data_IF_815988498751
#
_entry.id   IF_815988498751
#
_cell.length_a   1.000
_cell.length_b   1.000
_cell.length_c   1.000
_cell.angle_alpha   90.00
_cell.angle_beta   90.00
_cell.angle_gamma   90.00
#
_symmetry.space_group_name_H-M   'P 1'
#
loop_
_entity.id
_entity.type
_entity.pdbx_description
1 polymer ?
#
# COMPACT_ATOMS: atom_id res chain seq x y z
N UNK A 1 11.40 -10.41 -16.26
CA UNK A 1 11.20 -9.02 -15.49
C UNK A 1 12.98 -9.10 -14.65
N UNK A 2 13.05 -8.04 -14.67
CA UNK A 2 14.77 -7.94 -13.79
C UNK A 2 14.74 -8.00 -12.12
N UNK A 3 15.42 -8.06 -11.23
CA UNK A 3 15.62 -8.43 -10.11
C UNK A 3 14.86 -6.68 -9.14
N UNK A 4 15.39 -5.62 -10.11
CA UNK A 4 14.93 -4.17 -9.57
C UNK A 4 13.26 -4.07 -10.28
N UNK A 5 13.22 -4.70 -11.54
CA UNK A 5 11.44 -4.24 -11.31
C UNK A 5 10.44 -5.15 -10.14
N UNK A 6 11.37 -6.13 -9.85
CA UNK A 6 10.37 -7.27 -9.17
C UNK A 6 10.40 -6.29 -7.81
N UNK A 7 11.66 -6.31 -7.32
CA UNK A 7 11.37 -5.33 -6.35
C UNK A 7 10.88 -4.32 -5.74
N UNK A 8 10.79 -3.61 -6.86
CA UNK A 8 9.90 -2.25 -7.07
C UNK A 8 8.38 -2.04 -6.60
N UNK A 9 7.88 -3.75 -7.58
CA UNK A 9 6.41 -3.64 -7.28
C UNK A 9 6.25 -4.39 -6.17
N UNK A 10 7.26 -4.86 -5.36
CA UNK A 10 7.11 -5.49 -4.04
C UNK A 10 6.60 -4.67 -2.74
N UNK A 11 7.85 -3.56 -2.97
CA UNK A 11 7.78 -1.74 -2.74
C UNK A 11 6.91 -1.11 -2.23
N UNK A 12 6.32 -1.23 -3.72
CA UNK A 12 4.97 -0.26 -3.70
C UNK A 12 3.77 -0.91 -2.95
N UNK A 13 3.48 -2.68 -3.15
CA UNK A 13 2.25 -3.16 -2.60
C UNK A 13 2.59 -2.99 -1.01
N UNK A 14 3.88 -2.60 -0.55
CA UNK A 14 4.42 -2.54 0.90
C UNK A 14 4.14 -1.26 1.10
N UNK A 15 4.21 -0.19 0.48
CA UNK A 15 3.62 1.25 0.88
C UNK A 15 2.07 1.13 0.92
N UNK A 16 1.48 0.62 -0.09
CA UNK A 16 -0.44 0.48 -0.07
C UNK A 16 -0.70 0.02 1.29
N UNK A 17 -0.51 -1.03 1.63
CA UNK A 17 -0.29 -1.48 2.86
C UNK A 17 -0.28 -0.93 4.06
N UNK A 18 1.14 0.07 4.23
CA UNK A 18 1.58 0.84 5.32
C UNK A 18 0.40 1.93 5.62
N UNK A 19 0.66 2.73 3.83
CA UNK A 19 -0.73 3.42 4.16
C UNK A 19 -1.87 3.20 4.60
N UNK A 20 -2.67 2.40 3.85
CA UNK A 20 -3.94 1.64 4.30
C UNK A 20 -4.03 1.60 5.93
N UNK A 21 -2.98 1.29 6.98
CA UNK A 21 -2.66 0.96 7.85
C UNK A 21 -3.21 2.45 9.16
N UNK A 22 -2.47 2.77 8.44
CA UNK A 22 -2.50 4.80 8.88
C UNK A 22 -3.63 5.02 8.27
N UNK A 23 -3.84 5.27 7.48
CA UNK A 23 -5.34 5.40 7.59
C UNK A 23 -6.63 5.17 8.16
N UNK A 24 -6.28 3.76 8.25
CA UNK A 24 -7.23 2.67 9.36
C UNK A 24 -6.96 3.29 10.52
N UNK A 25 -5.79 3.44 11.57
CA UNK A 25 -5.79 4.03 13.02
C UNK A 25 -6.03 5.08 12.95
N UNK A 26 -5.82 6.23 11.83
CA UNK A 26 -6.88 7.47 11.69
C UNK A 26 -8.32 7.68 11.49
N UNK A 27 -9.10 6.05 11.43
CA UNK A 27 -10.51 6.22 11.51
C UNK A 27 -11.15 6.65 9.97
N UNK A 28 -10.07 6.87 9.38
CA UNK A 28 -10.10 7.23 7.78
C UNK A 28 -10.11 6.20 7.06
N UNK A 29 -11.44 5.84 6.69
CA UNK A 29 -11.88 4.36 6.06
C UNK A 29 -11.69 4.08 4.81
N UNK A 30 -12.10 5.20 4.54
CA UNK A 30 -12.39 5.86 2.65
C UNK A 30 -11.00 5.60 2.44
N UNK A 31 -10.01 6.48 2.91
CA UNK A 31 -8.42 6.71 2.26
C UNK A 31 -8.07 4.98 2.38
N UNK A 32 -8.16 4.31 3.63
CA UNK A 32 -8.09 2.75 4.15
C UNK A 32 -8.35 2.02 3.05
N UNK A 33 -9.64 2.29 2.27
CA UNK A 33 -9.82 1.31 1.32
C UNK A 33 -9.62 1.10 0.25
N UNK A 34 -8.84 2.64 -0.05
CA UNK A 34 -8.22 2.87 -1.61
C UNK A 34 -7.16 2.60 -1.69
N UNK A 35 -6.34 2.30 -0.55
CA UNK A 35 -5.04 2.08 0.02
C UNK A 35 -4.80 0.55 -0.25
N UNK A 36 -5.81 -0.21 0.06
CA UNK A 36 -6.12 -1.84 -0.14
C UNK A 36 -6.53 -2.32 -1.62
N UNK A 37 -7.07 -1.36 -2.12
CA UNK A 37 -7.79 -2.03 -3.12
C UNK A 37 -7.00 -1.76 -5.07
N UNK A 38 -5.63 -0.80 -4.56
CA UNK A 38 -4.35 -1.13 -4.97
C UNK A 38 -3.37 -2.06 -5.36
#
# INVERSE_FOLDING_TARGET
LSFQMWTSQIQDTLNCKKLGDSAFRNKDFTNAIDYYTQ
#
